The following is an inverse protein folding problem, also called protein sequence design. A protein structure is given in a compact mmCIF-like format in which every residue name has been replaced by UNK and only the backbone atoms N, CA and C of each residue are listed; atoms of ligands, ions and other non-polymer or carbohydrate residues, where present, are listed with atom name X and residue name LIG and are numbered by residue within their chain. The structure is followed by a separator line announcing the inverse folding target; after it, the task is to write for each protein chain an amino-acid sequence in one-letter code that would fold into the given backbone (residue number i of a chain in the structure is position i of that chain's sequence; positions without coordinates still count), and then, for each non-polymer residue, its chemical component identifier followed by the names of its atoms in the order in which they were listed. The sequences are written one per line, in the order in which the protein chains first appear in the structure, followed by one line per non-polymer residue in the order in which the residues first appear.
data_IF_290612814582
#
_entry.id   IF_290612814582
#
_cell.length_a   1.000
_cell.length_b   1.000
_cell.length_c   1.000
_cell.angle_alpha   90.00
_cell.angle_beta   90.00
_cell.angle_gamma   90.00
#
_symmetry.space_group_name_H-M   'P 1'
#
loop_
_entity.id
_entity.type
_entity.pdbx_description
1 polymer ?
#
# COMPACT_ATOMS: atom_id res chain seq x y z
N UNK A 1 -12.78 -6.97 12.14
CA UNK A 1 -12.17 -6.91 10.64
C UNK A 1 -13.33 -5.85 10.51
N UNK A 2 -12.39 -4.48 10.18
CA UNK A 2 -13.04 -3.55 9.47
C UNK A 2 -13.64 -3.76 8.57
N UNK A 3 -14.93 -3.37 8.42
CA UNK A 3 -15.51 -3.23 6.28
C UNK A 3 -15.47 -2.27 6.21
N UNK A 4 -15.16 -2.42 4.32
CA UNK A 4 -14.64 -2.07 3.31
C UNK A 4 -16.14 -0.57 3.40
N UNK A 5 -15.24 0.63 3.00
CA UNK A 5 -16.52 1.93 2.76
C UNK A 5 -17.28 1.20 1.40
N UNK A 6 -18.60 1.09 1.98
CA UNK A 6 -19.55 0.74 1.10
C UNK A 6 -20.03 1.63 -0.29
N UNK A 7 -19.31 2.90 -0.25
CA UNK A 7 -19.17 3.52 -1.23
C UNK A 7 -18.47 3.25 -2.37
N UNK A 8 -17.17 2.39 -2.43
CA UNK A 8 -16.35 1.90 -2.81
C UNK A 8 -16.66 0.29 -3.28
N UNK A 9 -17.24 0.51 -4.87
CA UNK A 9 -17.37 -0.72 -5.19
C UNK A 9 -16.73 -1.52 -5.88
N UNK A 10 -16.07 -0.28 -6.72
CA UNK A 10 -14.73 -1.08 -7.70
C UNK A 10 -13.54 -1.37 -7.15
N UNK A 11 -12.94 -0.58 -6.28
CA UNK A 11 -12.27 -0.88 -5.43
C UNK A 11 -12.14 -1.66 -4.50
N UNK A 12 -11.04 -2.36 -4.13
CA UNK A 12 -11.49 -3.10 -3.45
C UNK A 12 -10.67 -2.79 -1.70
N UNK A 13 -10.60 -3.14 -0.71
CA UNK A 13 -10.13 -2.75 0.52
C UNK A 13 -10.06 -1.61 0.90
N UNK A 14 -10.81 -0.83 0.37
CA UNK A 14 -10.59 0.90 0.53
C UNK A 14 -11.41 0.69 2.63
N UNK A 15 -10.42 1.42 3.42
CA UNK A 15 -10.66 1.50 4.39
C UNK A 15 -10.15 2.77 5.20
N UNK A 16 -10.83 3.18 6.10
CA UNK A 16 -9.68 4.22 7.40
C UNK A 16 -8.87 3.03 8.28
N UNK A 17 -7.90 3.35 8.09
CA UNK A 17 -6.70 2.86 9.21
C UNK A 17 -6.66 3.18 10.83
N UNK A 18 -7.56 4.37 10.94
CA UNK A 18 -7.88 4.97 12.19
C UNK A 18 -9.01 4.35 13.19
N UNK A 19 -8.88 4.85 14.24
CA UNK A 19 -9.94 3.74 15.33
C UNK A 19 -9.06 3.09 16.23
N UNK A 20 -7.96 2.06 16.04
CA UNK A 20 -7.46 1.02 16.75
C UNK A 20 -6.64 1.53 17.70
N UNK A 21 -6.85 1.07 19.09
CA UNK A 21 -6.00 1.40 20.47
C UNK A 21 -4.41 0.92 20.32
N UNK A 22 -3.90 1.96 20.59
CA UNK A 22 -2.43 1.40 21.12
C UNK A 22 -2.23 0.75 22.23
N UNK A 23 -0.75 0.54 22.16
CA UNK A 23 -0.62 -0.11 23.28
C UNK A 23 -0.39 0.70 24.95
N UNK A 24 -0.11 2.18 24.79
CA UNK A 24 -0.84 3.13 25.87
C UNK A 24 -2.28 3.65 25.49
N UNK A 25 -3.25 2.57 25.17
CA UNK A 25 -4.16 3.30 25.43
C UNK A 25 -4.67 4.57 24.65
N UNK A 26 -4.39 5.05 24.03
CA UNK A 26 -4.48 6.12 22.89
C UNK A 26 -5.10 5.28 21.67
N UNK A 27 -5.91 6.38 21.41
CA UNK A 27 -6.77 5.87 19.43
C UNK A 27 -6.04 6.45 18.70
N UNK A 28 -6.10 5.70 17.53
CA UNK A 28 -5.48 6.11 16.44
C UNK A 28 -6.56 6.96 15.81
N UNK A 29 -6.42 8.12 15.18
CA UNK A 29 -6.91 9.18 14.72
C UNK A 29 -7.78 8.49 13.80
N UNK A 30 -9.11 8.28 13.16
CA UNK A 30 -9.59 8.41 12.03
C UNK A 30 -9.95 9.55 11.14
N UNK A 31 -10.13 9.05 9.63
CA UNK A 31 -10.13 10.60 8.63
C UNK A 31 -9.16 10.82 8.45
N UNK A 32 -8.12 10.20 8.25
CA UNK A 32 -6.82 10.65 8.28
C UNK A 32 -5.76 9.80 7.11
N UNK A 33 -5.72 8.30 7.61
CA UNK A 33 -5.11 7.65 6.95
C UNK A 33 -5.89 6.40 6.31
N UNK A 34 -6.04 5.90 5.04
CA UNK A 34 -6.76 5.03 4.37
C UNK A 34 -5.76 4.26 3.70
N UNK A 35 -6.32 2.75 3.62
CA UNK A 35 -5.76 2.27 2.42
C UNK A 35 -6.35 1.45 1.32
N UNK A 36 -6.06 1.46 -0.18
CA UNK A 36 -7.10 0.38 -0.52
C UNK A 36 -5.88 -0.54 -1.51
N UNK A 37 -6.64 -1.34 -2.61
CA UNK A 37 -6.23 -1.36 -3.55
C UNK A 37 -5.56 -0.71 -4.85
N UNK A 38 -5.27 -0.76 -6.04
CA UNK A 38 -5.25 -0.14 -7.24
C UNK A 38 -6.41 1.04 -7.15
N UNK A 39 -6.51 2.14 -7.12
CA UNK A 39 -7.26 3.36 -7.58
C UNK A 39 -7.51 3.62 -9.35
N UNK A 40 -7.02 2.76 -10.33
CA UNK A 40 -7.34 2.87 -11.77
C UNK A 40 -8.73 2.45 -12.14
N UNK A 41 -9.24 1.53 -11.37
CA UNK A 41 -10.59 1.10 -11.35
C UNK A 41 -11.41 1.79 -10.77
N UNK A 42 -11.56 2.88 -10.06
CA UNK A 42 -12.63 3.78 -9.74
C UNK A 42 -13.43 4.09 -10.89
N UNK A 43 -15.00 4.84 -10.77
CA UNK A 43 -15.56 5.49 -11.41
C UNK A 43 -14.85 7.00 -11.01
N UNK A 44 -16.46 8.15 -11.68
CA UNK A 44 -16.14 9.45 -11.41
C UNK A 44 -17.23 9.35 -10.14
N UNK A 45 -17.94 8.82 -9.54
CA UNK A 45 -18.72 8.60 -8.30
C UNK A 45 -17.90 8.45 -7.55
N UNK A 46 -16.80 7.59 -7.36
CA UNK A 46 -15.83 6.92 -6.62
C UNK A 46 -14.71 7.80 -6.56
N UNK A 47 -14.55 8.52 -7.54
CA UNK A 47 -13.15 9.53 -7.54
C UNK A 47 -13.84 10.69 -7.22
N UNK A 48 -14.98 11.35 -7.46
CA UNK A 48 -15.33 12.40 -6.71
C UNK A 48 -15.92 12.08 -4.90
N UNK A 49 -16.24 10.85 -4.74
CA UNK A 49 -16.41 10.27 -2.92
C UNK A 49 -14.59 10.21 -2.27
N UNK A 50 -13.71 10.31 -3.32
CA UNK A 50 -12.17 10.17 -2.54
C UNK A 50 -11.70 11.61 -2.37
N UNK A 51 -12.63 12.60 -3.20
CA UNK A 51 -12.01 14.25 -2.99
C UNK A 51 -12.85 14.28 -1.88
N UNK A 52 -14.42 14.06 -1.34
CA UNK A 52 -15.02 14.85 -0.47
C UNK A 52 -14.51 14.13 0.54
N UNK A 53 -13.63 12.84 1.01
CA UNK A 53 -13.20 12.55 1.80
C UNK A 53 -11.77 13.75 2.56
N UNK A 54 -11.25 14.58 1.44
CA UNK A 54 -10.40 15.06 2.00
C UNK A 54 -8.91 14.80 1.60
N UNK A 55 -8.76 13.44 0.87
CA UNK A 55 -7.55 12.50 0.39
C UNK A 55 -6.77 14.07 -0.10
N UNK A 56 -5.63 14.72 0.15
CA UNK A 56 -4.68 14.85 -0.19
C UNK A 56 -3.57 14.14 -0.95
N UNK A 57 -2.92 13.48 -0.85
CA UNK A 57 -1.65 12.49 -0.59
C UNK A 57 -1.90 11.23 -1.33
N UNK A 58 -1.83 10.24 -2.09
CA UNK A 58 -1.75 8.87 -2.62
C UNK A 58 -0.50 8.15 -2.42
N UNK A 59 -0.23 6.97 -2.35
CA UNK A 59 1.11 6.81 -2.19
C UNK A 59 1.12 5.16 -2.71
N UNK A 60 1.87 5.18 -4.22
CA UNK A 60 1.81 3.96 -4.62
C UNK A 60 3.12 3.15 -4.11
N UNK A 61 2.55 1.71 -3.64
CA UNK A 61 3.27 1.28 -2.73
C UNK A 61 4.14 -0.03 -3.60
N UNK A 62 3.43 -0.01 -5.27
CA UNK A 62 3.46 -0.83 -5.80
C UNK A 62 4.73 -0.93 -6.72
N UNK A 63 5.44 -2.12 -6.92
CA UNK A 63 6.61 -2.07 -7.57
C UNK A 63 6.41 -1.05 -9.08
N UNK A 64 7.87 -1.09 -9.58
CA UNK A 64 7.81 -0.27 -10.90
C UNK A 64 7.12 -0.99 -11.61
N UNK A 65 6.90 -2.49 -12.11
CA UNK A 65 6.48 -3.32 -12.91
C UNK A 65 5.05 -3.64 -13.06
N UNK A 66 4.03 -3.52 -11.61
CA UNK A 66 3.22 -3.51 -11.56
C UNK A 66 2.70 -1.97 -11.71
N UNK A 67 3.22 -0.98 -11.74
CA UNK A 67 2.59 0.63 -11.59
C UNK A 67 3.02 1.28 -13.43
N UNK A 68 3.60 -0.18 -14.17
CA UNK A 68 3.85 0.20 -15.49
C UNK A 68 2.51 0.74 -16.29
N UNK A 69 1.80 -0.63 -16.12
CA UNK A 69 1.30 -1.08 -16.95
C UNK A 69 -0.24 -0.45 -16.42
N UNK A 70 -0.52 -0.27 -15.28
CA UNK A 70 -1.69 0.34 -14.63
C UNK A 70 -1.21 1.43 -13.82
N UNK A 71 -0.88 2.69 -14.54
CA UNK A 71 -0.74 3.78 -13.82
C UNK A 71 -1.79 4.52 -12.74
N UNK A 72 -1.31 5.07 -11.16
CA UNK A 72 -2.65 5.50 -10.52
C UNK A 72 -3.14 6.81 -11.26
N UNK A 73 -4.43 6.83 -11.15
CA UNK A 73 -5.02 8.42 -12.33
C UNK A 73 -4.65 9.80 -11.35
N UNK A 74 -4.03 10.23 -12.29
CA UNK A 74 -4.38 11.88 -11.60
C UNK A 74 -5.42 12.41 -11.29
N UNK A 75 -5.44 12.85 -10.11
CA UNK A 75 -6.61 13.73 -9.34
C UNK A 75 -6.40 14.87 -9.16
N UNK A 76 -7.44 15.62 -9.55
CA UNK A 76 -7.07 17.15 -9.11
C UNK A 76 -7.00 17.40 -7.68
N UNK A 77 -5.85 18.53 -7.26
CA UNK A 77 -6.03 18.31 -5.58
C UNK A 77 -5.37 17.37 -4.77
N UNK A 78 -4.85 16.36 -5.38
CA UNK A 78 -4.34 15.42 -4.98
C UNK A 78 -2.96 14.82 -5.53
N UNK A 79 -1.79 14.64 -4.32
CA UNK A 79 -0.73 14.51 -4.88
C UNK A 79 -0.10 12.96 -5.55
N UNK A 80 0.53 12.53 -6.07
CA UNK A 80 1.10 10.82 -5.82
C UNK A 80 2.72 10.53 -5.52
N UNK A 81 2.59 10.08 -5.06
CA UNK A 81 3.71 9.54 -5.08
C UNK A 81 3.81 8.57 -5.45
N UNK A 82 5.34 7.52 -5.47
CA UNK A 82 5.13 6.11 -5.81
C UNK A 82 6.46 5.80 -5.10
N UNK A 83 6.40 5.04 -3.99
CA UNK A 83 7.88 4.20 -3.65
C UNK A 83 7.60 3.15 -3.16
N UNK A 84 8.16 2.10 -3.49
CA UNK A 84 8.25 0.91 -3.58
C UNK A 84 8.03 0.39 -2.25
N UNK A 85 7.27 0.14 -1.93
CA UNK A 85 7.31 -1.51 -0.81
C UNK A 85 7.76 -2.20 -0.16
N UNK A 86 8.11 -2.86 -1.97
CA UNK A 86 8.50 -4.08 -2.34
C UNK A 86 9.91 -4.17 -2.47
N UNK A 87 11.04 -4.31 -1.53
CA UNK A 87 12.59 -4.29 -2.17
C UNK A 87 13.21 -5.23 -1.68
N UNK A 88 13.95 -6.01 -1.89
CA UNK A 88 14.65 -7.19 -1.11
C UNK A 88 16.12 -6.47 -0.50
N UNK A 89 16.50 -7.03 0.16
CA UNK A 89 17.40 -7.10 1.19
C UNK A 89 18.82 -5.84 0.10
N UNK A 90 18.90 -6.14 -0.59
CA UNK A 90 19.82 -5.41 -1.58
C UNK A 90 19.75 -4.42 -2.11
N UNK A 91 18.15 -3.73 -2.20
CA UNK A 91 17.49 -2.34 -1.75
C UNK A 91 16.41 -2.75 -3.82
N UNK A 92 16.85 -3.92 -4.26
CA UNK A 92 16.29 -4.19 -5.55
C UNK A 92 15.18 -4.32 -5.60
N UNK A 93 14.09 -3.72 -6.55
CA UNK A 93 13.01 -4.05 -6.53
C UNK A 93 12.38 -5.44 -6.59
N UNK A 94 11.51 -5.94 -6.14
CA UNK A 94 10.80 -7.59 -5.89
C UNK A 94 9.54 -7.49 -7.09
N UNK A 95 9.41 -8.35 -7.67
CA UNK A 95 9.05 -8.62 -9.09
C UNK A 95 7.59 -9.31 -8.44
N UNK A 96 6.30 -8.79 -7.94
CA UNK A 96 5.58 -9.78 -7.50
C UNK A 96 4.40 -9.72 -8.44
N UNK A 97 4.57 -9.49 -9.78
CA UNK A 97 3.55 -9.67 -11.20
C UNK A 97 3.67 -11.37 -10.95
N UNK A 98 2.57 -12.09 -11.76
CA UNK A 98 2.51 -13.19 -11.84
C UNK A 98 3.26 -14.06 -12.49
N UNK A 99 4.09 -13.54 -13.24
CA UNK A 99 5.34 -13.80 -13.80
C UNK A 99 6.83 -13.86 -12.45
N UNK A 100 7.14 -12.99 -11.90
CA UNK A 100 7.93 -12.93 -10.92
C UNK A 100 7.74 -13.92 -9.76
N UNK A 101 6.45 -13.87 -9.37
CA UNK A 101 5.93 -15.24 -8.75
C UNK A 101 6.25 -16.50 -9.04
N UNK A 102 6.02 -16.79 -10.26
CA UNK A 102 6.18 -18.04 -11.26
C UNK A 102 7.67 -18.28 -11.25
N UNK A 103 8.75 -17.44 -11.64
CA UNK A 103 9.74 -17.82 -11.53
C UNK A 103 10.78 -17.64 -9.90
N UNK A 104 10.23 -16.71 -8.93
CA UNK A 104 10.72 -17.51 -7.75
C UNK A 104 10.49 -18.79 -7.23
N UNK A 105 9.10 -19.50 -7.51
CA UNK A 105 8.40 -20.84 -7.06
C UNK A 105 9.50 -21.74 -8.27
N UNK A 106 9.89 -21.21 -9.44
CA UNK A 106 10.68 -22.28 -10.07
C UNK A 106 12.22 -22.55 -9.94
N UNK A 107 12.87 -20.88 -9.76
CA UNK A 107 14.19 -20.85 -9.44
C UNK A 107 14.50 -21.44 -7.98
N UNK A 108 13.98 -21.60 -7.40
CA UNK A 108 13.84 -21.99 -6.11
C UNK A 108 13.74 -24.03 -6.25
N UNK A 109 14.58 -24.74 -5.93
CA UNK A 109 13.79 -26.35 -5.82
C UNK A 109 13.43 -26.48 -4.34
N UNK A 110 12.88 -25.26 -4.32
CA UNK A 110 11.89 -24.96 -2.63
C UNK A 110 10.59 -26.18 -2.70
N UNK A 111 10.71 -26.58 -1.81
CA UNK A 111 9.57 -26.82 -0.58
C UNK A 111 8.78 -25.77 -0.37
N UNK A 112 7.57 -26.25 -0.42
CA UNK A 112 6.53 -25.30 0.17
C UNK A 112 7.13 -24.68 1.44
N UNK A 113 7.72 -25.31 2.29
CA UNK A 113 8.56 -24.84 3.72
C UNK A 113 9.29 -23.36 3.25
N UNK A 114 10.12 -23.86 2.37
CA UNK A 114 11.13 -22.60 1.90
C UNK A 114 10.51 -21.41 1.35
N UNK A 115 9.62 -21.68 0.64
CA UNK A 115 8.43 -20.79 0.19
C UNK A 115 7.86 -19.57 1.00
N UNK A 116 7.27 -20.20 2.25
CA UNK A 116 6.83 -20.17 2.90
C UNK A 116 7.62 -18.83 4.14
N UNK A 117 9.05 -19.68 4.38
CA UNK A 117 10.21 -18.65 5.29
C UNK A 117 10.72 -17.61 4.42
N UNK A 118 10.54 -17.64 3.15
CA UNK A 118 10.55 -16.46 1.94
C UNK A 118 9.56 -15.35 2.04
N UNK A 119 8.42 -15.65 2.52
CA UNK A 119 7.39 -14.97 2.24
C UNK A 119 7.52 -13.78 3.91
N UNK A 120 7.81 -14.60 5.22
CA UNK A 120 7.72 -14.44 6.17
C UNK A 120 8.90 -13.25 6.56
N UNK A 121 10.08 -13.38 5.82
CA UNK A 121 11.41 -12.98 5.56
C UNK A 121 10.90 -11.17 4.94
N UNK A 122 10.43 -11.31 3.93
CA UNK A 122 9.69 -10.39 2.97
C UNK A 122 9.14 -9.33 3.84
N UNK A 123 8.29 -9.67 4.22
CA UNK A 123 7.38 -8.79 5.12
C UNK A 123 8.27 -8.42 6.26
N UNK A 124 8.95 -9.24 6.48
CA UNK A 124 10.01 -8.63 7.61
C UNK A 124 11.39 -7.45 7.40
N UNK A 125 11.42 -7.46 5.90
CA UNK A 125 12.14 -6.81 5.74
C UNK A 125 11.50 -5.52 5.15
N UNK A 126 10.53 -5.71 4.45
CA UNK A 126 9.39 -4.91 4.48
C UNK A 126 9.01 -3.67 5.55
N UNK A 127 8.39 -4.45 6.75
CA UNK A 127 8.39 -3.21 7.96
C UNK A 127 9.28 -2.81 8.61
N UNK A 128 10.61 -3.04 8.24
CA UNK A 128 11.78 -2.40 9.47
C UNK A 128 12.98 -2.20 8.75
N UNK A 129 12.86 -2.10 7.23
CA UNK A 129 14.05 -1.83 6.60
C UNK A 129 13.46 -1.16 5.45
N UNK A 130 12.55 -0.73 5.03
CA UNK A 130 12.16 -0.39 3.45
C UNK A 130 11.82 1.46 3.32
N UNK A 131 12.28 1.71 2.87
CA UNK A 131 12.07 3.16 2.75
C UNK A 131 11.19 3.75 2.00
N UNK A 132 9.82 2.90 1.84
CA UNK A 132 8.66 3.56 1.76
C UNK A 132 7.86 3.44 2.80
N UNK A 133 8.01 2.79 3.98
CA UNK A 133 7.73 2.75 5.55
C UNK A 133 7.92 3.83 5.78
N UNK A 134 9.60 3.46 5.73
CA UNK A 134 10.26 5.35 6.37
C UNK A 134 9.96 6.89 5.79
N UNK A 135 9.16 6.58 4.18
CA UNK A 135 8.74 7.60 3.70
C UNK A 135 7.46 7.92 3.77
N UNK A 136 6.60 6.94 4.38
CA UNK A 136 5.21 7.04 4.61
C UNK A 136 5.38 7.55 6.38
N UNK A 137 5.78 7.14 7.21
CA UNK A 137 6.18 7.98 8.71
C UNK A 137 6.98 9.27 8.55
N UNK A 138 7.52 9.61 7.18
CA UNK A 138 7.83 10.92 7.54
C UNK A 138 6.90 11.87 6.77
N UNK A 139 5.72 11.19 5.79
CA UNK A 139 4.80 12.00 5.19
C UNK A 139 3.93 12.55 6.23
N UNK A 140 3.38 11.48 6.97
CA UNK A 140 2.88 11.94 8.20
C UNK A 140 3.11 12.80 9.43
N UNK A 141 4.25 12.48 9.37
CA UNK A 141 5.03 13.68 10.21
C UNK A 141 4.79 14.89 9.70
N UNK A 142 4.76 15.09 8.22
CA UNK A 142 4.81 16.60 7.96
C UNK A 142 3.47 16.95 7.41
N UNK A 143 2.01 16.23 7.34
CA UNK A 143 0.78 16.84 7.44
C UNK A 143 0.11 16.44 8.57
N UNK A 144 0.83 15.61 9.79
CA UNK A 144 -0.11 16.15 10.94
C UNK A 144 0.66 17.23 11.45
N UNK A 145 0.01 18.64 11.57
CA UNK A 145 0.32 19.46 12.34
C UNK A 145 -0.97 19.35 13.69
N UNK A 146 0.02 19.57 14.58
CA UNK A 146 -0.99 19.41 15.80
C UNK A 146 -1.63 20.18 16.62
#
# INVERSE_FOLDING_TARGET
MRIQDEKFRRICNFRDLGGYFTQDGKKVRTGLLYRSCYLGWMNEEELHHLQDLGIKTVLDLRTSYEAFDDPDPVIEGIENYRVSGMRDRNGEGVDFSPYGIHKMIISDDSNQETLHKHMIQLYRDMMFRNEGFMFIIEMMKKNIEF
#
